data_IF_804730716727
#
_entry.id   IF_804730716727
#
_cell.length_a   1.000
_cell.length_b   1.000
_cell.length_c   1.000
_cell.angle_alpha   90.00
_cell.angle_beta   90.00
_cell.angle_gamma   90.00
#
_symmetry.space_group_name_H-M   'P 1'
#
loop_
_entity.id
_entity.type
_entity.pdbx_description
1 polymer ?
#
# COMPACT_ATOMS: atom_id res chain seq x y z
N UNK A 1 22.78 13.18 6.86
CA UNK A 1 22.62 13.89 6.02
C UNK A 1 22.47 13.76 4.75
N UNK A 2 21.73 13.98 4.07
CA UNK A 2 22.14 13.78 2.22
C UNK A 2 21.71 12.53 1.54
N UNK A 3 20.65 11.63 1.88
CA UNK A 3 20.25 10.72 0.88
C UNK A 3 20.28 11.13 -0.68
N UNK A 4 21.16 11.10 -1.20
CA UNK A 4 21.56 11.14 -2.46
C UNK A 4 20.75 10.43 -3.72
N UNK A 5 19.32 10.93 -3.76
CA UNK A 5 18.63 10.30 -4.78
C UNK A 5 18.86 10.54 -6.18
N UNK A 6 19.81 10.48 -6.58
CA UNK A 6 19.62 10.21 -8.38
C UNK A 6 19.34 8.88 -9.23
N UNK A 7 18.37 9.01 -9.71
CA UNK A 7 18.22 7.78 -10.40
C UNK A 7 17.32 7.69 -11.55
N UNK A 8 17.58 6.98 -12.80
CA UNK A 8 16.89 7.53 -13.85
C UNK A 8 16.04 5.79 -14.36
N UNK A 9 14.91 5.94 -14.75
CA UNK A 9 13.86 4.69 -15.24
C UNK A 9 13.45 5.06 -16.92
N UNK A 10 14.22 4.27 -17.18
CA UNK A 10 13.60 4.42 -19.06
C UNK A 10 12.07 3.09 -19.46
N UNK A 11 11.03 3.16 -19.35
CA UNK A 11 10.31 1.94 -19.73
C UNK A 11 9.75 2.45 -21.34
N UNK A 12 9.62 1.01 -22.36
CA UNK A 12 8.72 0.70 -23.20
C UNK A 12 7.62 -0.49 -23.00
N UNK A 13 6.72 -0.25 -22.69
CA UNK A 13 5.60 -1.35 -22.19
C UNK A 13 4.27 -1.58 -23.32
N UNK A 14 3.78 -2.32 -22.93
CA UNK A 14 2.60 -3.25 -23.69
C UNK A 14 1.68 -3.26 -22.84
N UNK A 15 0.63 -2.86 -22.51
CA UNK A 15 -0.33 -3.90 -21.66
C UNK A 15 -1.79 -4.07 -23.12
N UNK A 16 -2.63 -5.09 -22.72
CA UNK A 16 -3.67 -5.29 -23.50
C UNK A 16 -4.10 -6.47 -23.01
N UNK A 17 -5.84 -6.62 -23.46
CA UNK A 17 -6.79 -7.92 -23.13
C UNK A 17 -7.40 -8.03 -24.34
N UNK A 18 -7.30 -9.06 -25.12
CA UNK A 18 -7.97 -9.90 -25.91
C UNK A 18 -9.00 -11.18 -25.23
N UNK A 19 -10.21 -11.25 -25.99
CA UNK A 19 -10.99 -12.08 -25.28
C UNK A 19 -12.46 -12.10 -26.51
N UNK A 20 -13.01 -13.16 -26.01
CA UNK A 20 -14.31 -13.33 -26.35
C UNK A 20 -15.58 -13.59 -25.96
N UNK A 21 -16.52 -13.09 -25.95
CA UNK A 21 -18.01 -13.41 -24.93
C UNK A 21 -18.79 -14.23 -25.85
N UNK A 22 -19.12 -15.50 -25.40
CA UNK A 22 -20.24 -15.97 -25.88
C UNK A 22 -21.55 -16.67 -24.86
N UNK A 23 -22.86 -15.41 -25.33
CA UNK A 23 -24.22 -15.58 -24.79
C UNK A 23 -25.17 -16.72 -25.28
N UNK A 24 -25.84 -17.53 -23.89
CA UNK A 24 -26.48 -18.37 -24.90
C UNK A 24 -27.40 -18.72 -23.92
N UNK A 25 -28.87 -18.90 -23.81
CA UNK A 25 -29.52 -19.05 -22.11
C UNK A 25 -29.18 -18.83 -21.74
N UNK A 26 -29.21 -19.18 -19.93
CA UNK A 26 -28.52 -18.79 -18.89
C UNK A 26 -27.24 -18.20 -18.51
N UNK A 27 -25.96 -18.69 -19.82
CA UNK A 27 -24.67 -18.67 -19.84
C UNK A 27 -24.44 -17.92 -20.42
N UNK A 28 -23.33 -16.61 -19.79
CA UNK A 28 -22.53 -15.68 -20.33
C UNK A 28 -21.36 -16.32 -20.02
N UNK A 29 -20.33 -16.80 -21.33
CA UNK A 29 -19.12 -17.45 -21.20
C UNK A 29 -17.98 -15.99 -21.59
N UNK A 30 -16.94 -15.99 -21.25
CA UNK A 30 -15.96 -14.90 -21.56
C UNK A 30 -14.97 -16.05 -21.14
N UNK A 31 -13.71 -15.78 -22.05
CA UNK A 31 -12.56 -16.78 -22.29
C UNK A 31 -11.47 -15.51 -23.00
N UNK A 32 -10.30 -15.29 -23.21
CA UNK A 32 -8.78 -14.66 -23.40
C UNK A 32 -8.22 -14.50 -22.78
N UNK A 33 -7.20 -14.18 -23.22
CA UNK A 33 -5.52 -13.45 -22.41
C UNK A 33 -5.44 -12.33 -22.16
N UNK A 34 -5.12 -11.61 -21.04
CA UNK A 34 -4.66 -10.73 -20.62
C UNK A 34 -3.09 -10.32 -20.78
N UNK A 35 -2.82 -9.19 -20.86
CA UNK A 35 -1.60 -8.96 -20.89
C UNK A 35 -1.23 -7.88 -20.02
N UNK A 36 -1.11 -8.01 -18.64
CA UNK A 36 -1.06 -6.79 -18.14
C UNK A 36 0.44 -5.98 -18.17
N UNK A 37 1.49 -7.15 -18.58
CA UNK A 37 2.56 -6.10 -18.90
C UNK A 37 3.71 -7.11 -19.56
N UNK A 38 3.78 -6.29 -20.62
CA UNK A 38 5.41 -6.62 -21.42
C UNK A 38 6.25 -5.75 -21.92
N UNK A 39 7.53 -5.62 -20.63
CA UNK A 39 8.02 -4.22 -20.80
C UNK A 39 9.13 -4.38 -20.69
N UNK A 40 9.99 -4.26 -21.64
CA UNK A 40 11.63 -3.44 -21.76
C UNK A 40 11.68 -1.87 -20.61
N UNK A 41 12.65 -2.39 -19.21
CA UNK A 41 13.19 -1.32 -18.51
C UNK A 41 13.97 -1.43 -18.72
N UNK A 42 14.62 -0.02 -18.06
CA UNK A 42 16.09 0.10 -17.86
C UNK A 42 16.34 1.01 -16.33
N UNK A 43 16.86 0.93 -15.55
CA UNK A 43 17.24 1.12 -14.75
C UNK A 43 18.68 1.60 -14.62
N UNK A 44 18.80 3.13 -13.89
CA UNK A 44 20.11 3.58 -13.49
C UNK A 44 20.26 4.39 -12.13
N UNK A 45 21.04 3.89 -11.39
CA UNK A 45 21.23 4.57 -10.15
C UNK A 45 22.59 4.96 -9.97
N UNK A 46 22.45 6.15 -9.52
CA UNK A 46 23.44 6.76 -8.94
C UNK A 46 23.33 7.33 -7.33
N UNK A 47 22.23 6.86 -6.34
CA UNK A 47 21.86 6.88 -5.36
C UNK A 47 23.44 6.77 -4.42
N UNK A 48 23.18 7.78 -3.18
CA UNK A 48 24.29 7.08 -2.21
C UNK A 48 25.81 7.13 -2.93
N UNK A 49 26.51 7.96 -3.90
CA UNK A 49 27.64 7.66 -4.43
C UNK A 49 28.43 8.75 -3.66
N UNK A 50 28.19 9.96 -2.76
CA UNK A 50 28.99 10.17 -2.43
C UNK A 50 29.04 9.55 -0.83
N UNK A 51 28.27 9.00 -0.40
CA UNK A 51 27.78 8.05 0.75
C UNK A 51 26.99 9.30 1.21
N UNK A 52 26.48 8.41 2.78
CA UNK A 52 25.55 9.28 3.74
C UNK A 52 25.92 8.31 4.93
N UNK A 53 25.53 9.20 6.48
CA UNK A 53 26.12 9.02 7.47
C UNK A 53 24.65 8.76 8.40
N UNK A 54 24.28 7.99 8.96
CA UNK A 54 22.86 8.10 9.49
C UNK A 54 23.88 8.02 11.32
N UNK A 55 22.63 8.68 12.08
CA UNK A 55 23.47 8.45 13.85
C UNK A 55 22.20 8.43 14.04
N UNK A 56 22.09 7.80 15.76
CA UNK A 56 21.49 7.16 16.37
C UNK A 56 20.46 8.68 17.51
N UNK A 57 21.35 9.89 17.48
CA UNK A 57 20.85 10.87 18.59
C UNK A 57 21.35 11.96 17.32
N UNK A 58 20.93 13.35 18.12
CA UNK A 58 21.40 14.47 17.87
C UNK A 58 22.31 14.90 18.90
N UNK A 59 22.51 14.42 19.59
CA UNK A 59 23.88 14.04 20.70
C UNK A 59 25.66 13.67 19.98
N UNK A 60 24.96 12.40 19.25
CA UNK A 60 25.80 11.87 18.17
C UNK A 60 25.99 12.27 16.99
N UNK A 61 25.58 12.93 16.58
CA UNK A 61 25.95 13.97 15.23
C UNK A 61 26.60 15.28 15.27
N UNK A 62 26.03 16.17 16.52
CA UNK A 62 26.99 16.64 17.48
C UNK A 62 28.47 16.68 17.80
N UNK A 63 28.53 15.14 18.10
CA UNK A 63 29.59 14.89 18.45
C UNK A 63 30.43 13.68 17.44
N UNK A 64 30.16 13.77 16.57
CA UNK A 64 30.29 13.22 14.57
C UNK A 64 30.74 11.40 15.49
N UNK A 65 29.83 10.97 15.68
CA UNK A 65 30.05 9.84 16.24
C UNK A 65 28.84 8.79 15.56
N UNK A 66 28.55 8.20 14.46
CA UNK A 66 27.43 8.47 13.22
C UNK A 66 27.57 6.35 14.03
N UNK A 67 26.11 6.44 13.76
CA UNK A 67 26.08 4.55 14.13
C UNK A 67 26.48 4.21 12.35
N UNK A 68 26.04 4.03 11.27
CA UNK A 68 26.43 3.94 9.93
C UNK A 68 27.05 4.56 9.14
N UNK A 69 27.50 4.04 8.17
CA UNK A 69 27.94 5.07 7.28
C UNK A 69 27.79 4.40 5.49
N UNK A 70 27.35 4.67 4.62
CA UNK A 70 26.55 3.89 3.36
C UNK A 70 27.00 4.43 2.27
N UNK A 71 27.54 3.85 1.47
CA UNK A 71 27.80 4.09 0.12
C UNK A 71 27.64 3.08 -1.39
N UNK A 72 27.59 3.35 -2.31
CA UNK A 72 26.91 2.77 -3.56
C UNK A 72 28.03 3.09 -4.62
N UNK A 73 28.72 2.41 -5.23
CA UNK A 73 29.65 2.32 -5.80
C UNK A 73 29.55 1.38 -7.54
N UNK A 74 30.30 1.51 -8.70
CA UNK A 74 29.98 0.63 -9.87
C UNK A 74 29.40 1.13 -11.02
N UNK A 75 28.79 -0.12 -11.22
CA UNK A 75 28.22 -0.70 -12.78
C UNK A 75 26.58 0.08 -12.39
N UNK A 76 25.74 1.38 -12.83
CA UNK A 76 24.68 1.74 -12.57
C UNK A 76 23.73 1.32 -13.66
N UNK A 77 23.97 0.74 -14.78
CA UNK A 77 22.77 0.56 -15.42
C UNK A 77 22.55 -0.68 -15.82
N UNK A 78 21.51 -0.94 -15.49
CA UNK A 78 20.74 -2.52 -15.92
C UNK A 78 19.11 -2.28 -16.63
N UNK A 79 19.46 -3.38 -17.57
CA UNK A 79 18.19 -3.15 -18.32
C UNK A 79 17.67 -4.29 -18.55
N UNK A 80 16.11 -5.17 -18.18
CA UNK A 80 15.92 -6.30 -18.50
C UNK A 80 14.45 -6.07 -19.53
N UNK A 81 14.04 -7.29 -19.23
CA UNK A 81 12.56 -7.75 -20.00
C UNK A 81 11.51 -7.99 -18.95
N UNK A 82 10.69 -7.62 -18.84
CA UNK A 82 9.36 -7.96 -17.92
C UNK A 82 8.25 -8.70 -18.80
N UNK A 83 8.01 -9.92 -18.37
CA UNK A 83 6.89 -10.36 -18.66
C UNK A 83 5.75 -10.93 -18.06
N UNK A 84 4.18 -10.61 -17.95
CA UNK A 84 3.21 -11.17 -17.52
C UNK A 84 2.26 -11.39 -18.48
N UNK A 85 2.02 -12.32 -18.03
CA UNK A 85 0.16 -13.08 -18.74
C UNK A 85 -0.80 -13.75 -18.25
N UNK A 86 -1.54 -13.81 -18.27
CA UNK A 86 -2.82 -13.64 -17.85
C UNK A 86 -3.79 -14.22 -18.81
N UNK A 87 -4.20 -16.39 -18.70
CA UNK A 87 -5.30 -16.46 -19.27
C UNK A 87 -6.41 -17.19 -18.25
N UNK A 88 -7.32 -16.82 -18.93
CA UNK A 88 -9.03 -16.70 -18.41
C UNK A 88 -10.20 -17.49 -18.97
N UNK A 89 -11.02 -17.65 -17.90
CA UNK A 89 -12.27 -18.70 -18.22
C UNK A 89 -13.30 -18.28 -17.53
N UNK A 90 -14.17 -17.61 -17.67
CA UNK A 90 -15.24 -17.08 -16.85
C UNK A 90 -16.86 -17.56 -16.99
N UNK A 91 -18.11 -17.68 -16.35
CA UNK A 91 -19.33 -17.84 -16.72
C UNK A 91 -20.07 -17.34 -15.76
N UNK A 92 -20.98 -16.29 -16.17
CA UNK A 92 -22.04 -15.75 -15.63
C UNK A 92 -23.38 -16.67 -15.55
N UNK A 93 -23.80 -16.82 -14.98
CA UNK A 93 -25.07 -17.99 -14.84
C UNK A 93 -26.18 -17.82 -14.39
N UNK A 94 -27.29 -17.36 -14.97
CA UNK A 94 -28.82 -16.92 -14.40
C UNK A 94 -29.51 -18.22 -13.99
N UNK A 95 -28.79 -18.80 -12.88
CA UNK A 95 -29.37 -20.06 -12.29
C UNK A 95 -30.94 -20.08 -12.14
N UNK A 96 -31.15 -19.01 -11.82
CA UNK A 96 -33.06 -18.39 -11.72
C UNK A 96 -32.77 -17.10 -12.01
N UNK A 97 -34.46 -16.53 -12.05
CA UNK A 97 -34.72 -15.35 -12.26
C UNK A 97 -34.15 -14.07 -11.10
N UNK A 98 -33.97 -14.58 -9.82
CA UNK A 98 -33.62 -13.97 -8.55
C UNK A 98 -32.11 -14.75 -8.36
N UNK A 99 -31.42 -15.87 -8.96
CA UNK A 99 -30.04 -16.21 -8.43
C UNK A 99 -29.32 -16.44 -9.47
N UNK A 100 -28.36 -15.42 -9.13
CA UNK A 100 -27.07 -15.67 -10.27
C UNK A 100 -25.58 -15.75 -9.58
N UNK A 101 -25.22 -16.72 -10.79
CA UNK A 101 -24.04 -17.48 -10.02
C UNK A 101 -22.60 -16.89 -11.25
N UNK A 102 -21.63 -16.37 -10.74
CA UNK A 102 -20.49 -16.41 -11.25
C UNK A 102 -19.29 -17.25 -11.06
N UNK A 103 -18.61 -18.27 -12.14
CA UNK A 103 -17.38 -18.86 -11.92
C UNK A 103 -16.26 -18.19 -12.52
N UNK A 104 -15.40 -18.19 -12.48
CA UNK A 104 -14.23 -17.98 -12.75
C UNK A 104 -13.15 -18.62 -12.61
N UNK A 105 -12.30 -18.90 -13.68
CA UNK A 105 -11.02 -19.32 -13.49
C UNK A 105 -9.87 -18.35 -13.97
N UNK A 106 -8.71 -17.94 -13.85
CA UNK A 106 -7.31 -17.12 -14.38
C UNK A 106 -6.35 -18.31 -14.21
N UNK A 107 -5.19 -17.82 -15.19
CA UNK A 107 -4.17 -18.64 -14.87
C UNK A 107 -2.45 -17.03 -14.91
N UNK A 108 -1.86 -17.22 -13.81
CA UNK A 108 -0.92 -15.94 -14.07
C UNK A 108 0.63 -16.50 -14.50
N UNK A 109 1.32 -16.40 -15.51
CA UNK A 109 2.54 -16.34 -15.92
C UNK A 109 3.53 -15.21 -15.78
N UNK A 110 4.60 -15.14 -15.04
CA UNK A 110 5.59 -14.78 -14.66
C UNK A 110 6.82 -15.13 -15.33
N UNK A 111 7.71 -14.38 -16.00
CA UNK A 111 8.83 -14.73 -16.36
C UNK A 111 9.81 -14.65 -15.27
N UNK A 112 9.91 -14.36 -14.15
CA UNK A 112 10.65 -13.83 -12.90
C UNK A 112 10.43 -15.06 -11.74
N UNK A 113 9.57 -15.48 -11.89
CA UNK A 113 8.41 -16.58 -11.03
C UNK A 113 8.12 -17.71 -12.20
N UNK A 114 9.06 -18.43 -12.95
CA UNK A 114 8.10 -19.09 -13.95
C UNK A 114 8.52 -20.47 -13.75
N UNK A 115 9.46 -20.80 -12.45
CA UNK A 115 9.73 -21.73 -12.12
C UNK A 115 8.11 -22.85 -10.55
N UNK A 116 7.54 -21.51 -10.57
CA UNK A 116 6.04 -22.17 -9.94
C UNK A 116 4.99 -22.13 -11.03
N UNK A 117 4.37 -23.52 -11.51
CA UNK A 117 3.24 -23.43 -12.12
C UNK A 117 2.03 -23.45 -11.71
N UNK A 118 1.92 -23.50 -10.46
CA UNK A 118 0.57 -23.73 -9.93
C UNK A 118 -0.10 -22.20 -9.44
N UNK A 119 -0.33 -21.22 -10.80
CA UNK A 119 -0.78 -19.97 -10.59
C UNK A 119 -2.11 -19.44 -10.61
N UNK A 120 -2.92 -20.82 -10.81
CA UNK A 120 -4.11 -20.81 -10.71
C UNK A 120 -5.00 -20.14 -9.75
N UNK A 121 -6.30 -18.61 -10.11
CA UNK A 121 -6.94 -17.77 -9.61
C UNK A 121 -8.23 -18.53 -10.16
N UNK A 122 -8.82 -19.36 -9.21
CA UNK A 122 -10.14 -19.29 -8.95
C UNK A 122 -10.66 -18.46 -8.49
N UNK A 123 -12.40 -18.40 -8.80
CA UNK A 123 -12.95 -17.18 -7.96
C UNK A 123 -14.57 -17.85 -8.49
N UNK A 124 -15.36 -17.41 -7.17
CA UNK A 124 -16.77 -17.46 -7.07
C UNK A 124 -17.21 -16.61 -6.34
N UNK A 125 -18.82 -16.15 -7.45
CA UNK A 125 -19.64 -15.21 -6.48
C UNK A 125 -21.15 -15.48 -6.96
N UNK A 126 -21.69 -15.04 -6.43
CA UNK A 126 -23.04 -15.28 -6.23
C UNK A 126 -24.16 -13.79 -6.03
N UNK A 127 -24.82 -13.66 -6.51
CA UNK A 127 -26.30 -12.14 -6.32
C UNK A 127 -27.63 -13.49 -6.10
N UNK A 128 -27.76 -12.84 -4.81
CA UNK A 128 -29.62 -13.56 -4.62
C UNK A 128 -31.07 -12.59 -4.55
N UNK A 129 -32.00 -12.40 -4.46
CA UNK A 129 -32.98 -11.29 -4.53
C UNK A 129 -33.97 -12.23 -3.84
N UNK A 130 -34.26 -12.10 -2.53
CA UNK A 130 -35.09 -13.47 -2.25
C UNK A 130 -36.77 -12.78 -2.18
N UNK A 131 -36.59 -11.76 -2.35
CA UNK A 131 -38.15 -10.98 -2.51
C UNK A 131 -38.39 -10.72 -4.00
N UNK A 132 -39.52 -11.27 -4.47
CA UNK A 132 -40.13 -10.84 -5.56
C UNK A 132 -39.89 -9.33 -6.29
N UNK A 133 -40.54 -8.66 -5.20
CA UNK A 133 -39.73 -7.36 -5.70
C UNK A 133 -38.60 -6.83 -5.87
N UNK A 134 -37.72 -7.39 -5.16
CA UNK A 134 -36.36 -7.91 -5.63
C UNK A 134 -35.43 -6.00 -4.37
N UNK A 135 -36.04 -5.70 -3.48
CA UNK A 135 -35.91 -4.96 -2.48
C UNK A 135 -34.76 -5.10 -1.75
N UNK A 136 -34.34 -6.62 -1.54
CA UNK A 136 -33.58 -6.94 -0.68
C UNK A 136 -32.78 -7.89 -1.93
N UNK A 137 -31.25 -7.81 -1.47
CA UNK A 137 -30.10 -8.58 -2.73
C UNK A 137 -29.15 -8.56 -1.64
N UNK A 138 -28.56 -9.75 -1.90
CA UNK A 138 -27.73 -10.73 -0.93
C UNK A 138 -26.50 -11.02 -1.84
N UNK A 139 -25.38 -10.50 -1.64
CA UNK A 139 -24.35 -10.58 -2.61
C UNK A 139 -23.01 -11.42 -1.84
N UNK A 140 -22.10 -12.86 -2.47
CA UNK A 140 -21.23 -12.64 -1.59
C UNK A 140 -20.25 -13.85 -2.78
N UNK A 141 -19.12 -13.99 -2.27
CA UNK A 141 -18.20 -14.15 -2.89
C UNK A 141 -16.42 -14.24 -2.54
N UNK A 142 -15.77 -15.35 -3.28
CA UNK A 142 -14.51 -14.99 -2.62
C UNK A 142 -13.43 -15.45 -4.15
N UNK A 143 -12.15 -15.39 -4.60
CA UNK A 143 -11.30 -15.76 -5.25
C UNK A 143 -9.99 -15.59 -4.45
N UNK A 144 -8.71 -16.32 -5.42
CA UNK A 144 -7.64 -15.90 -5.25
C UNK A 144 -7.17 -14.85 -6.40
N UNK A 145 -6.60 -14.06 -5.46
CA UNK A 145 -5.73 -12.83 -6.33
C UNK A 145 -3.68 -12.95 -6.54
N UNK A 146 -3.52 -13.34 -7.25
CA UNK A 146 -1.55 -13.04 -7.13
C UNK A 146 -1.76 -11.25 -7.73
N UNK A 147 -0.45 -11.24 -6.59
CA UNK A 147 0.36 -10.07 -6.92
C UNK A 147 1.55 -10.30 -8.22
N UNK A 148 1.50 -8.88 -8.73
CA UNK A 148 3.22 -8.79 -9.36
C UNK A 148 4.08 -8.35 -8.74
N UNK A 149 5.15 -8.70 -8.62
CA UNK A 149 6.69 -8.09 -8.03
C UNK A 149 7.33 -6.97 -7.92
N UNK A 150 6.65 -6.69 -10.00
CA UNK A 150 7.10 -5.10 -10.17
C UNK A 150 8.42 -5.19 -10.40
N UNK A 151 8.57 -4.08 -11.10
CA UNK A 151 10.07 -4.35 -11.90
C UNK A 151 11.55 -3.93 -10.81
N UNK A 152 11.31 -3.06 -9.62
CA UNK A 152 12.46 -2.79 -8.64
C UNK A 152 13.12 -4.13 -7.62
N UNK A 153 12.18 -5.22 -7.20
CA UNK A 153 13.01 -5.99 -6.68
C UNK A 153 14.07 -7.05 -7.98
N UNK A 154 13.39 -6.77 -9.28
CA UNK A 154 14.42 -7.81 -10.58
C UNK A 154 15.59 -6.30 -10.78
N UNK A 155 15.41 -5.15 -10.84
CA UNK A 155 16.39 -4.51 -10.84
C UNK A 155 17.43 -3.87 -9.85
N UNK A 156 17.14 -4.41 -8.19
CA UNK A 156 17.57 -4.68 -7.13
C UNK A 156 18.68 -6.21 -7.50
N UNK A 157 18.10 -7.03 -7.85
CA UNK A 157 18.83 -8.60 -7.72
C UNK A 157 19.63 -8.20 -8.86
N UNK A 158 19.85 -7.64 -10.49
CA UNK A 158 21.03 -7.33 -11.23
C UNK A 158 21.40 -6.45 -10.84
N UNK A 159 21.03 -5.58 -10.32
CA UNK A 159 22.81 -4.46 -9.53
C UNK A 159 23.02 -4.98 -8.36
N UNK A 160 22.49 -5.16 -7.25
CA UNK A 160 23.23 -5.76 -6.14
C UNK A 160 23.47 -7.17 -6.10
N UNK A 161 24.35 -7.77 -7.38
CA UNK A 161 24.56 -9.26 -7.52
C UNK A 161 25.89 -9.39 -6.88
N UNK A 162 26.94 -8.31 -6.20
CA UNK A 162 28.35 -8.12 -5.80
C UNK A 162 29.45 -7.59 -6.71
N UNK A 163 28.67 -7.35 -8.06
CA UNK A 163 29.33 -7.32 -9.28
C UNK A 163 29.12 -5.69 -9.90
N UNK A 164 28.08 -5.47 -10.09
CA UNK A 164 27.32 -4.20 -11.20
C UNK A 164 27.68 -2.89 -10.55
N UNK A 165 26.61 -3.23 -9.30
CA UNK A 165 26.26 -1.92 -8.45
C UNK A 165 26.96 -2.00 -6.89
N UNK A 166 28.00 -1.80 -6.67
CA UNK A 166 28.56 -2.27 -5.24
C UNK A 166 28.00 -1.66 -4.03
N UNK A 167 27.46 -2.39 -2.92
CA UNK A 167 26.54 -1.13 -1.29
C UNK A 167 27.51 -1.70 -0.31
N UNK A 168 28.05 -0.80 -0.15
CA UNK A 168 28.69 -0.50 1.38
C UNK A 168 27.80 -0.14 2.69
N UNK A 169 27.97 -0.94 3.63
CA UNK A 169 27.32 -0.42 4.82
C UNK A 169 28.35 -0.90 5.83
N UNK A 170 28.90 0.27 6.63
CA UNK A 170 30.08 0.76 7.43
C UNK A 170 29.70 0.68 8.91
N UNK A 171 29.61 0.03 9.60
CA UNK A 171 28.98 -0.59 11.11
C UNK A 171 30.05 -0.27 12.07
N UNK A 172 29.62 0.13 13.18
CA UNK A 172 30.84 -0.12 14.22
C UNK A 172 31.41 -1.16 14.58
N UNK A 173 32.89 -1.72 14.69
CA UNK A 173 33.39 -0.67 15.14
C UNK A 173 34.47 0.16 14.02
N UNK A 174 34.37 -0.10 12.99
CA UNK A 174 35.15 0.38 11.21
C UNK A 174 34.64 1.53 11.03
N UNK A 175 32.57 2.40 11.78
CA UNK A 175 32.47 3.34 10.85
C UNK A 175 33.28 4.65 11.50
N UNK A 176 33.44 5.83 10.66
CA UNK A 176 34.51 6.56 10.97
C UNK A 176 33.78 8.29 10.57
N UNK A 177 33.80 9.27 11.61
CA UNK A 177 33.51 10.46 10.38
C UNK A 177 35.34 11.57 10.74
N UNK A 178 35.74 11.69 9.83
CA UNK A 178 34.98 11.42 8.18
C UNK A 178 35.30 9.72 7.76
N UNK A 179 34.90 8.55 6.87
CA UNK A 179 35.10 7.85 7.08
C UNK A 179 36.46 7.54 6.12
N UNK A 180 37.57 6.50 6.68
CA UNK A 180 38.80 6.28 5.75
C UNK A 180 38.45 5.40 4.41
N UNK A 181 39.64 5.56 3.51
CA UNK A 181 39.26 4.24 3.06
C UNK A 181 39.72 3.14 3.07
N UNK A 182 40.36 3.52 4.16
CA UNK A 182 40.88 1.58 4.81
C UNK A 182 39.42 1.24 5.43
N UNK A 183 39.12 1.80 6.39
CA UNK A 183 37.57 1.16 6.56
C UNK A 183 36.92 0.69 5.84
N UNK A 184 36.53 1.60 4.79
CA UNK A 184 35.52 1.35 3.53
C UNK A 184 36.49 -0.07 2.84
N UNK A 185 37.97 -0.01 2.38
CA UNK A 185 37.95 -1.39 2.01
C UNK A 185 38.10 -2.54 2.69
N UNK A 186 37.98 -2.54 4.15
CA UNK A 186 37.81 -3.46 4.55
C UNK A 186 36.35 -4.07 4.79
N UNK A 187 35.46 -3.14 4.26
CA UNK A 187 33.83 -3.36 4.49
C UNK A 187 33.26 -4.84 3.22
N UNK A 188 33.06 -5.20 3.77
CA UNK A 188 32.52 -6.31 2.87
C UNK A 188 31.21 -5.80 1.54
N UNK A 189 31.20 -6.59 0.71
CA UNK A 189 30.13 -6.03 -0.25
C UNK A 189 28.67 -6.23 0.13
N UNK A 190 27.83 -5.62 0.35
CA UNK A 190 26.50 -6.13 0.24
C UNK A 190 25.70 -6.74 -0.35
N UNK A 191 24.60 -7.61 -0.81
CA UNK A 191 24.45 -8.17 -2.08
C UNK A 191 22.53 -8.19 -1.87
N UNK A 192 22.09 -8.40 -2.97
CA UNK A 192 20.84 -8.71 -2.90
C UNK A 192 20.44 -10.15 -3.59
N UNK A 193 19.85 -11.33 -3.20
CA UNK A 193 19.39 -11.84 -3.45
C UNK A 193 17.98 -12.69 -3.46
N UNK A 194 17.73 -13.30 -3.85
CA UNK A 194 16.19 -14.27 -4.16
C UNK A 194 16.11 -15.42 -3.78
N UNK A 195 15.54 -15.67 -2.78
CA UNK A 195 15.10 -16.97 -2.21
C UNK A 195 14.85 -18.53 -3.16
N UNK A 196 15.68 -19.22 -3.37
CA UNK A 196 15.18 -20.19 -4.21
C UNK A 196 13.59 -21.20 -4.69
N UNK A 197 12.80 -20.51 -3.44
CA UNK A 197 11.94 -21.28 -3.03
C UNK A 197 10.84 -20.06 -3.04
N UNK A 198 11.10 -18.59 -3.48
CA UNK A 198 10.24 -17.69 -3.55
C UNK A 198 8.91 -17.91 -4.67
N UNK A 199 7.97 -17.65 -4.55
CA UNK A 199 7.06 -18.21 -5.03
C UNK A 199 5.93 -16.65 -5.54
N UNK A 200 5.15 -15.99 -6.47
CA UNK A 200 4.35 -15.58 -6.72
C UNK A 200 3.26 -14.89 -5.36
N UNK A 201 3.38 -13.99 -4.69
CA UNK A 201 2.34 -14.01 -3.71
C UNK A 201 1.02 -13.82 -4.15
N UNK A 202 0.18 -14.21 -3.16
CA UNK A 202 -1.31 -13.92 -3.60
C UNK A 202 -2.43 -13.41 -2.42
N UNK A 203 -3.26 -13.07 -2.95
CA UNK A 203 -4.28 -12.85 -1.66
C UNK A 203 -5.57 -13.52 -1.85
N UNK A 204 -5.99 -14.19 -0.70
CA UNK A 204 -7.75 -14.80 -0.71
C UNK A 204 -8.12 -13.71 -0.53
N UNK A 205 -9.59 -13.12 -1.16
CA UNK A 205 -10.30 -12.12 -0.79
C UNK A 205 -12.19 -12.75 -0.78
N UNK A 206 -12.59 -12.06 0.39
CA UNK A 206 -13.81 -13.17 0.00
C UNK A 206 -14.65 -11.84 0.81
N UNK A 207 -16.13 -11.64 0.46
CA UNK A 207 -16.87 -10.80 1.02
C UNK A 207 -17.97 -11.61 0.90
N UNK A 208 -19.20 -10.99 2.29
CA UNK A 208 -20.63 -10.82 2.15
C UNK A 208 -21.12 -10.03 2.43
N UNK A 209 -22.42 -9.56 1.67
CA UNK A 209 -23.33 -8.77 2.13
C UNK A 209 -24.72 -8.70 1.77
N UNK A 210 -25.88 -7.57 2.52
CA UNK A 210 -27.35 -7.41 2.15
C UNK A 210 -27.20 -6.13 2.02
N UNK A 211 -28.07 -5.40 0.84
CA UNK A 211 -28.33 -4.46 0.49
C UNK A 211 -30.18 -4.72 0.78
N UNK A 212 -30.72 -3.82 0.73
CA UNK A 212 -31.88 -3.23 1.32
C UNK A 212 -32.36 -1.69 0.66
N UNK A 213 -33.14 -2.00 -0.12
CA UNK A 213 -34.01 -0.92 -0.36
C UNK A 213 -35.40 -0.66 0.39
N UNK A 214 -35.10 0.59 1.95
CA UNK A 214 -35.63 0.45 2.63
C UNK A 214 -37.63 1.38 2.28
N UNK A 215 -36.59 2.66 1.86
CA UNK A 215 -38.15 3.27 0.87
C UNK A 215 -37.97 3.51 -0.18
N UNK A 216 -38.57 4.37 -1.30
CA UNK A 216 -38.31 4.31 -2.55
C UNK A 216 -36.96 5.23 -3.28
N UNK A 217 -36.39 5.82 -1.88
CA UNK A 217 -34.98 6.74 -1.55
C UNK A 217 -33.95 6.21 -0.99
N UNK A 218 -33.76 5.42 -0.47
CA UNK A 218 -32.99 5.04 0.86
C UNK A 218 -32.67 3.84 0.49
N UNK A 219 -31.59 3.32 0.67
CA UNK A 219 -30.63 1.82 0.72
C UNK A 219 -29.78 2.13 1.86
N UNK A 220 -29.84 0.80 2.70
CA UNK A 220 -29.11 0.07 3.29
C UNK A 220 -28.06 -0.63 3.12
N UNK A 221 -27.14 -1.12 3.18
CA UNK A 221 -25.93 -1.94 3.19
C UNK A 221 -25.24 -2.50 4.41
N UNK A 222 -24.37 -3.17 4.46
CA UNK A 222 -23.89 -4.22 5.44
C UNK A 222 -23.07 -5.48 5.09
N UNK A 223 -22.12 -5.43 5.01
CA UNK A 223 -21.29 -6.13 3.96
C UNK A 223 -19.68 -6.39 5.13
N UNK A 224 -19.13 -7.66 5.28
CA UNK A 224 -18.25 -8.34 5.81
C UNK A 224 -17.11 -8.59 4.75
N UNK A 225 -15.84 -8.05 4.55
CA UNK A 225 -15.24 -8.24 3.70
C UNK A 225 -14.01 -8.51 4.37
N UNK A 226 -13.18 -10.36 3.89
CA UNK A 226 -11.89 -10.51 4.57
C UNK A 226 -11.22 -10.72 3.46
N UNK A 227 -9.50 -10.15 3.94
CA UNK A 227 -8.27 -10.30 2.89
C UNK A 227 -7.65 -11.51 3.26
N UNK A 228 -6.68 -11.98 2.85
CA UNK A 228 -5.54 -12.66 3.32
C UNK A 228 -4.45 -12.54 2.30
N UNK A 229 -3.16 -11.89 2.48
CA UNK A 229 -2.16 -11.87 1.78
C UNK A 229 -1.15 -13.31 2.13
N UNK A 230 -1.12 -14.25 1.25
CA UNK A 230 -0.14 -15.30 1.73
C UNK A 230 1.17 -15.14 0.71
N UNK A 231 2.03 -15.78 1.22
CA UNK A 231 3.61 -15.45 0.51
C UNK A 231 3.61 -13.66 0.12
N UNK A 232 3.31 -12.64 0.84
CA UNK A 232 3.71 -11.57 0.63
C UNK A 232 5.03 -11.19 0.77
N UNK A 233 5.28 -10.47 -0.20
CA UNK A 233 7.01 -10.23 -0.09
C UNK A 233 7.57 -9.63 1.41
N UNK A 234 8.91 -10.19 1.82
CA UNK A 234 9.61 -9.34 2.94
C UNK A 234 11.30 -9.60 2.56
N UNK A 235 12.11 -8.60 2.81
CA UNK A 235 13.71 -9.11 3.02
C UNK A 235 13.88 -9.55 4.57
N UNK A 236 15.02 -10.12 4.74
CA UNK A 236 15.64 -10.62 5.47
C UNK A 236 17.34 -10.33 5.30
N UNK A 237 17.69 -9.91 6.18
CA UNK A 237 19.35 -10.21 6.14
C UNK A 237 19.81 -11.88 6.57
N UNK A 238 20.07 -12.50 5.64
CA UNK A 238 20.67 -14.23 5.65
C UNK A 238 21.56 -13.72 6.16
N UNK A 239 22.81 -12.52 6.48
CA UNK A 239 24.15 -13.12 6.58
C UNK A 239 23.78 -11.60 7.87
N UNK A 240 22.71 -11.81 8.61
CA UNK A 240 22.50 -11.09 9.94
C UNK A 240 23.77 -11.07 10.68
N UNK A 241 24.61 -10.48 11.42
CA UNK A 241 25.21 -11.03 12.92
C UNK A 241 24.26 -11.41 13.98
N UNK A 242 25.22 -12.47 14.46
CA UNK A 242 24.88 -13.54 15.21
C UNK A 242 25.44 -12.86 17.24
N UNK A 243 25.21 -13.62 17.90
CA UNK A 243 26.03 -12.87 19.22
C UNK A 243 26.90 -14.17 19.61
N UNK A 244 28.35 -14.17 19.22
CA UNK A 244 29.48 -15.03 19.49
C UNK A 244 30.24 -14.68 20.46
N UNK A 245 30.16 -15.39 21.54
CA UNK A 245 31.23 -14.67 22.75
C UNK A 245 31.06 -13.15 23.22
N UNK A 246 29.18 -12.61 22.93
CA UNK A 246 29.42 -11.60 23.04
C UNK A 246 29.49 -10.52 22.60
N UNK A 247 30.21 -10.75 21.28
CA UNK A 247 30.49 -10.11 19.78
C UNK A 247 29.43 -10.17 18.97
N UNK A 248 28.92 -9.44 18.21
CA UNK A 248 28.07 -9.27 16.95
C UNK A 248 28.95 -10.11 15.79
N UNK A 249 28.45 -11.29 15.17
CA UNK A 249 29.57 -11.30 14.31
C UNK A 249 28.68 -11.95 13.07
N UNK A 250 28.90 -11.38 11.41
CA UNK A 250 28.35 -12.23 10.32
C UNK A 250 29.02 -13.32 10.59
N UNK A 251 27.77 -14.42 9.90
CA UNK A 251 28.24 -15.97 9.82
C UNK A 251 29.02 -15.88 8.31
N UNK A 252 28.85 -15.19 7.45
CA UNK A 252 29.85 -15.17 6.10
C UNK A 252 30.53 -13.84 6.24
N UNK A 253 31.94 -13.76 6.56
CA UNK A 253 32.52 -12.46 6.25
C UNK A 253 33.00 -12.02 5.05
N UNK A 254 32.49 -12.81 4.35
CA UNK A 254 32.79 -12.69 2.63
C UNK A 254 31.86 -11.30 2.15
N UNK A 255 31.11 -11.39 2.64
CA UNK A 255 29.44 -10.42 2.69
C UNK A 255 29.62 -9.53 3.93
N UNK A 256 28.75 -8.25 3.13
CA UNK A 256 28.15 -7.51 3.99
C UNK A 256 26.98 -8.08 4.48
N UNK A 257 25.96 -7.12 4.56
CA UNK A 257 24.26 -7.59 4.34
C UNK A 257 23.75 -8.60 3.58
N UNK A 258 23.48 -9.60 3.64
CA UNK A 258 22.71 -10.01 2.17
C UNK A 258 21.39 -9.95 2.50
N UNK A 259 20.73 -9.58 1.83
CA UNK A 259 19.57 -8.57 1.50
C UNK A 259 19.05 -10.15 1.05
N UNK A 260 17.89 -10.96 1.61
CA UNK A 260 17.52 -12.36 1.01
C UNK A 260 15.67 -11.38 0.62
N UNK A 261 14.98 -11.51 -0.98
CA UNK A 261 14.04 -11.23 -0.63
C UNK A 261 13.51 -12.89 -0.56
N UNK A 262 11.69 -12.61 -0.12
CA UNK A 262 11.36 -14.04 0.48
C UNK A 262 9.70 -13.71 0.20
N UNK A 263 8.86 -14.70 -0.46
CA UNK A 263 7.42 -14.61 -0.51
C UNK A 263 7.15 -15.20 0.88
N UNK A 264 7.34 -14.99 1.92
CA UNK A 264 7.11 -15.87 3.27
C UNK A 264 6.72 -14.53 4.69
N UNK A 265 5.85 -13.25 4.12
CA UNK A 265 5.17 -12.90 4.41
C UNK A 265 3.43 -12.99 4.65
N UNK A 266 3.00 -12.71 5.31
CA UNK A 266 1.36 -13.11 5.92
C UNK A 266 0.91 -11.42 6.14
N UNK A 267 -0.61 -11.53 5.70
CA UNK A 267 -1.24 -10.17 6.01
C UNK A 267 -2.91 -11.10 6.51
N UNK A 268 -3.36 -10.38 6.98
CA UNK A 268 -5.03 -10.59 7.67
C UNK A 268 -5.78 -9.35 7.88
N UNK A 269 -6.99 -8.60 7.44
CA UNK A 269 -7.78 -7.97 7.25
C UNK A 269 -8.79 -8.56 7.10
N UNK A 270 -9.28 -7.67 8.00
CA UNK A 270 -11.35 -7.97 8.04
C UNK A 270 -11.95 -6.49 8.52
N UNK A 271 -13.11 -6.32 7.46
CA UNK A 271 -13.68 -5.29 7.57
C UNK A 271 -14.74 -5.58 7.63
N UNK A 272 -16.05 -4.75 8.68
CA UNK A 272 -17.37 -4.56 8.68
C UNK A 272 -17.82 -3.24 7.80
N UNK A 273 -18.20 -2.89 6.77
CA UNK A 273 -18.61 -1.95 6.36
C UNK A 273 -20.67 -1.44 6.25
N UNK A 274 -20.16 -0.30 6.92
CA UNK A 274 -22.58 -0.26 7.05
C UNK A 274 -22.49 0.97 6.02
N UNK A 275 -23.60 0.86 5.04
CA UNK A 275 -23.26 2.06 4.03
C UNK A 275 -24.77 2.33 4.00
N UNK A 276 -25.38 3.78 4.33
CA UNK A 276 -26.58 4.42 3.63
C UNK A 276 -26.61 5.16 2.84
N UNK A 277 -27.35 5.15 1.81
CA UNK A 277 -27.61 6.08 0.54
C UNK A 277 -28.80 6.64 0.29
N UNK A 278 -28.85 7.81 0.47
CA UNK A 278 -30.15 7.92 -0.52
C UNK A 278 -30.50 9.52 0.24
N UNK A 279 -31.85 9.99 0.31
CA UNK A 279 -32.63 11.21 0.22
C UNK A 279 -32.98 10.80 1.49
N UNK A 280 -32.88 11.33 3.00
CA UNK A 280 -33.20 11.64 4.16
C UNK A 280 -34.84 12.47 3.98
N UNK A 281 -34.60 13.57 3.54
CA UNK A 281 -35.90 14.53 3.27
C UNK A 281 -35.55 14.87 1.73
N UNK A 282 -36.76 16.00 1.78
CA UNK A 282 -36.62 16.53 0.14
C UNK A 282 -35.48 17.57 -0.31
N UNK A 283 -34.80 18.17 1.19
CA UNK A 283 -33.47 18.86 0.63
C UNK A 283 -31.83 18.54 1.09
N UNK A 284 -32.12 16.95 1.52
CA UNK A 284 -30.70 16.55 2.19
C UNK A 284 -30.37 14.85 1.10
N UNK A 285 -29.69 14.43 0.44
CA UNK A 285 -29.73 13.90 0.02
C UNK A 285 -27.97 13.36 0.21
N UNK A 286 -27.60 11.73 0.10
CA UNK A 286 -25.99 11.50 0.38
C UNK A 286 -25.64 10.35 0.69
N UNK A 287 -25.00 9.78 1.33
CA UNK A 287 -24.30 9.01 1.77
C UNK A 287 -23.42 8.87 2.80
N UNK A 288 -23.92 7.98 3.58
CA UNK A 288 -23.13 7.42 4.96
C UNK A 288 -22.03 6.31 4.95
N UNK A 289 -21.07 6.36 4.90
CA UNK A 289 -20.17 5.01 5.33
C UNK A 289 -19.42 4.72 6.89
N UNK A 290 -19.93 3.80 7.76
CA UNK A 290 -19.15 3.42 8.92
C UNK A 290 -18.35 2.26 8.48
N UNK A 291 -17.27 1.75 8.86
CA UNK A 291 -15.96 0.96 8.33
C UNK A 291 -15.48 0.59 9.79
N UNK A 292 -15.87 -0.45 10.21
CA UNK A 292 -14.90 -1.37 11.34
C UNK A 292 -13.76 -2.45 10.85
N UNK A 293 -12.66 -1.89 11.02
CA UNK A 293 -11.62 -2.64 9.81
C UNK A 293 -11.09 -3.13 11.42
N UNK A 294 -10.02 -3.93 10.99
CA UNK A 294 -8.70 -4.56 11.18
C UNK A 294 -7.79 -5.53 10.56
N UNK A 295 -6.29 -5.01 10.58
CA UNK A 295 -5.29 -4.92 9.72
C UNK A 295 -4.18 -5.59 10.35
N UNK A 296 -3.77 -6.77 10.65
CA UNK A 296 -2.34 -7.48 11.12
C UNK A 296 -1.28 -7.62 10.43
N UNK A 297 -0.01 -7.70 10.02
CA UNK A 297 0.79 -8.86 9.18
C UNK A 297 2.17 -9.08 9.92
N UNK A 298 3.03 -9.39 9.45
CA UNK A 298 4.75 -9.41 9.78
C UNK A 298 5.48 -8.75 8.28
N UNK A 299 4.56 -7.76 7.36
CA UNK A 299 5.37 -7.36 6.76
C UNK A 299 4.49 -6.08 6.10
N UNK A 300 5.30 -4.71 5.62
CA UNK A 300 5.12 -3.99 4.80
C UNK A 300 5.52 -4.01 3.17
N UNK A 301 6.38 -5.08 2.72
CA UNK A 301 5.93 -5.52 1.46
C UNK A 301 7.85 -5.88 1.48
N UNK A 302 8.36 -5.86 0.26
CA UNK A 302 9.80 -6.54 -0.37
C UNK A 302 11.15 -5.75 0.14
N UNK A 303 10.71 -4.85 0.45
CA UNK A 303 11.86 -3.68 1.25
C UNK A 303 11.63 -3.66 2.83
N UNK A 304 11.14 -4.52 3.11
CA UNK A 304 10.51 -4.04 4.99
C UNK A 304 11.31 -5.00 5.61
N UNK A 305 12.27 -5.15 6.62
CA UNK A 305 13.08 -6.17 7.38
C UNK A 305 12.49 -6.38 8.60
N UNK A 306 12.13 -7.56 9.43
CA UNK A 306 11.83 -8.20 10.86
C UNK A 306 12.74 -7.15 11.50
N UNK A 307 12.65 -7.08 12.52
CA UNK A 307 13.23 -6.63 13.63
C UNK A 307 14.77 -8.32 13.98
N UNK A 308 14.10 -9.24 14.00
CA UNK A 308 14.95 -10.33 14.15
C UNK A 308 15.31 -11.31 12.78
N UNK A 309 15.97 -11.27 11.50
CA UNK A 309 16.24 -12.03 10.32
C UNK A 309 16.13 -13.13 10.76
N UNK A 310 16.37 -13.87 11.96
CA UNK A 310 16.26 -15.10 12.08
C UNK A 310 14.86 -15.53 13.16
N UNK A 311 14.04 -14.73 13.26
CA UNK A 311 12.62 -14.92 13.44
C UNK A 311 11.64 -13.77 13.07
N UNK A 312 11.66 -13.89 11.83
CA UNK A 312 11.01 -13.10 11.41
C UNK A 312 9.25 -12.68 11.28
N UNK A 313 8.92 -13.86 11.70
CA UNK A 313 7.47 -14.40 12.23
C UNK A 313 7.26 -13.60 13.75
N UNK A 314 8.22 -12.90 14.56
CA UNK A 314 7.84 -11.90 15.74
C UNK A 314 7.29 -11.00 15.41
N UNK A 315 8.16 -10.09 14.02
CA UNK A 315 7.24 -9.09 13.71
C UNK A 315 6.03 -8.51 13.68
N UNK A 316 5.03 -10.14 13.66
CA UNK A 316 3.49 -10.30 13.32
C UNK A 316 2.85 -8.86 14.33
N UNK A 317 2.18 -8.13 14.02
CA UNK A 317 1.15 -7.13 14.64
C UNK A 317 0.53 -6.05 13.96
N UNK A 318 -0.21 -5.23 13.82
CA UNK A 318 -0.49 -4.22 13.68
C UNK A 318 -0.28 -3.63 12.29
N UNK A 319 -0.97 -3.52 10.81
CA UNK A 319 -0.47 -2.77 10.45
C UNK A 319 -0.15 -1.88 10.21
N UNK A 320 0.80 -0.98 9.45
CA UNK A 320 1.08 0.03 9.79
C UNK A 320 0.09 1.13 9.70
N UNK A 321 -0.64 1.03 8.54
CA UNK A 321 -2.36 1.80 8.06
C UNK A 321 -2.90 1.33 8.42
N UNK A 322 -3.37 0.61 9.80
CA UNK A 322 -4.42 -0.13 10.56
C UNK A 322 -4.90 1.30 10.93
N UNK A 323 -6.49 1.27 10.85
CA UNK A 323 -7.47 1.76 11.53
C UNK A 323 -8.61 1.39 11.70
N UNK A 324 -8.78 1.34 13.22
CA UNK A 324 -9.93 0.61 13.96
C UNK A 324 -11.53 1.35 13.25
N UNK A 325 -11.69 2.24 13.53
CA UNK A 325 -13.06 3.29 12.97
C UNK A 325 -12.41 4.29 11.88
N UNK A 326 -13.46 4.08 10.67
CA UNK A 326 -13.46 5.19 10.14
C UNK A 326 -14.93 5.28 9.54
N UNK A 327 -15.10 6.73 9.98
CA UNK A 327 -17.05 7.64 9.29
C UNK A 327 -16.78 8.14 8.18
N UNK A 328 -17.00 8.24 7.10
CA UNK A 328 -17.53 9.02 6.21
C UNK A 328 -18.89 9.36 6.30
N UNK A 329 -18.68 10.69 5.48
CA UNK A 329 -20.43 11.33 5.50
C UNK A 329 -20.25 12.23 4.06
N UNK A 330 -20.96 11.97 2.82
CA UNK A 330 -21.09 12.81 1.58
C UNK A 330 -22.09 13.03 1.74
N UNK A 331 -22.41 14.40 1.54
CA UNK A 331 -24.07 14.76 1.33
C UNK A 331 -24.13 16.63 0.77
N UNK A 332 -25.58 16.58 0.09
CA UNK A 332 -25.74 17.87 -0.32
C UNK A 332 -26.99 18.28 -0.03
N UNK A 333 -27.15 19.50 -0.71
CA UNK A 333 -28.69 20.32 0.08
C UNK A 333 -29.12 21.11 -1.06
N UNK A 334 -30.12 21.41 -1.41
CA UNK A 334 -30.52 22.32 -2.27
C UNK A 334 -31.78 23.02 -1.85
N UNK A 335 -31.30 23.91 0.03
CA UNK A 335 -32.62 24.80 0.45
C UNK A 335 -33.53 25.27 -0.29
N UNK A 336 -32.68 26.29 -1.29
CA UNK A 336 -33.07 27.14 -1.97
C UNK A 336 -32.60 26.69 -3.35
N UNK A 337 -33.41 27.67 -5.02
CA UNK A 337 -33.47 27.24 -6.14
C UNK A 337 -31.71 28.01 -6.50
N UNK A 338 -31.05 28.62 -5.84
CA UNK A 338 -30.14 29.12 -6.04
C UNK A 338 -28.62 28.27 -5.82
N UNK A 339 -28.87 28.13 -4.11
CA UNK A 339 -27.71 27.64 -3.71
C UNK A 339 -27.58 25.88 -3.57
N UNK A 340 -26.67 25.27 -4.23
CA UNK A 340 -26.64 24.04 -3.26
C UNK A 340 -25.19 23.78 -2.39
N UNK A 341 -25.41 23.07 -1.35
CA UNK A 341 -24.19 23.25 0.07
C UNK A 341 -24.22 21.68 0.05
N UNK A 342 -22.74 21.43 -0.22
CA UNK A 342 -22.27 20.05 -0.41
C UNK A 342 -21.26 20.53 1.63
N UNK A 343 -21.47 18.68 2.08
CA UNK A 343 -20.97 18.80 3.10
C UNK A 343 -19.69 17.09 2.61
N UNK A 344 -18.56 17.37 3.17
CA UNK A 344 -17.96 16.08 3.78
C UNK A 344 -17.00 16.26 4.68
N UNK A 345 -17.10 14.88 5.08
CA UNK A 345 -16.80 14.53 7.12
C UNK A 345 -16.07 13.34 7.32
N UNK A 346 -15.18 13.39 7.39
CA UNK A 346 -14.27 11.77 7.55
C UNK A 346 -13.59 12.23 9.13
N UNK A 347 -13.83 11.33 9.63
CA UNK A 347 -13.88 10.98 11.47
C UNK A 347 -13.12 9.43 11.06
N UNK A 348 -11.86 9.30 11.18
CA UNK A 348 -10.82 8.44 11.55
C UNK A 348 -10.27 8.16 13.11
N UNK A 349 -9.91 6.97 13.59
CA UNK A 349 -9.49 6.68 14.55
C UNK A 349 -7.86 7.00 13.87
N UNK A 350 -6.91 6.83 15.22
CA UNK A 350 -5.33 7.24 14.91
C UNK A 350 -4.74 5.66 14.55
N UNK A 351 -4.03 6.32 13.37
CA UNK A 351 -2.94 4.68 13.12
C UNK A 351 -2.00 4.24 14.09
N UNK A 352 -2.06 3.05 13.91
CA UNK A 352 -0.47 2.56 14.96
C UNK A 352 1.03 3.54 14.78
N UNK A 353 1.44 3.45 15.24
CA UNK A 353 3.13 3.98 15.39
C UNK A 353 3.90 2.69 15.71
N UNK A 354 5.19 2.42 15.30
CA UNK A 354 6.11 1.71 15.37
C UNK A 354 6.81 2.11 16.49
N UNK A 355 7.41 1.74 17.68
CA UNK A 355 8.31 2.04 18.53
C UNK A 355 9.73 1.44 18.21
N UNK A 356 10.58 2.47 18.03
CA UNK A 356 11.88 1.87 17.85
C UNK A 356 13.14 2.71 18.98
N UNK A 357 13.97 1.60 19.01
CA UNK A 357 15.00 2.00 19.66
C UNK A 357 16.00 3.68 19.06
N UNK A 358 15.71 3.36 17.85
CA UNK A 358 16.41 4.38 17.48
C UNK A 358 18.36 4.03 17.34
N UNK A 359 18.75 3.24 17.79
CA UNK A 359 19.91 2.52 17.55
C UNK A 359 19.76 1.10 16.46
N UNK A 360 21.37 0.90 16.61
CA UNK A 360 21.35 -0.85 16.10
C UNK A 360 21.79 -1.60 17.19
N UNK A 361 20.93 -2.41 17.63
CA UNK A 361 21.17 -3.33 18.92
C UNK A 361 22.10 -4.32 18.34
N UNK A 362 21.80 -4.80 17.44
CA UNK A 362 21.76 -6.11 16.62
C UNK A 362 23.34 -6.61 15.75
N UNK A 363 23.84 -4.58 15.32
CA UNK A 363 24.82 -4.31 14.01
C UNK A 363 24.24 -4.82 12.86
N UNK A 364 23.36 -5.39 12.71
CA UNK A 364 23.01 -5.43 11.18
C UNK A 364 22.97 -4.99 10.04
N UNK A 365 22.96 -3.19 10.74
CA UNK A 365 22.85 -1.99 9.69
C UNK A 365 21.82 -1.29 9.82
N UNK A 366 20.17 -1.57 10.43
CA UNK A 366 19.32 -1.43 10.37
C UNK A 366 18.70 -0.95 11.59
N UNK A 367 18.14 0.23 11.04
CA UNK A 367 17.94 0.91 12.67
C UNK A 367 16.15 1.14 13.09
N UNK A 368 15.81 -0.73 13.01
CA UNK A 368 14.61 -1.23 13.42
C UNK A 368 14.02 -1.58 14.05
N UNK A 369 15.08 -1.77 15.23
CA UNK A 369 15.12 -2.60 17.09
C UNK A 369 14.65 -1.71 17.76
N UNK A 370 13.86 -2.65 18.17
CA UNK A 370 12.40 -2.36 19.54
C UNK A 370 13.39 -2.57 20.76
N UNK A 371 12.48 -1.96 21.61
CA UNK A 371 12.80 -2.02 22.63
C UNK A 371 12.40 -3.28 23.21
N UNK A 372 12.69 -4.47 24.50
CA UNK A 372 12.50 -5.74 24.60
C UNK A 372 11.35 -5.72 24.88
N UNK A 373 10.12 -6.80 24.60
CA UNK A 373 9.40 -6.84 24.92
C UNK A 373 7.84 -5.97 24.40
N UNK A 374 8.32 -5.17 23.45
CA UNK A 374 7.12 -3.69 22.97
C UNK A 374 7.08 -4.96 20.97
N UNK A 375 5.84 -5.03 21.42
CA UNK A 375 5.69 -5.72 19.66
C UNK A 375 5.33 -4.26 18.74
N UNK A 376 5.38 -4.43 17.47
CA UNK A 376 5.29 -3.51 16.49
C UNK A 376 4.21 -3.24 16.40
N UNK A 377 4.05 -1.78 16.27
CA UNK A 377 2.67 -1.05 16.13
C UNK A 377 1.95 -1.02 17.47
N UNK A 378 2.42 -0.98 18.44
CA UNK A 378 1.86 -0.66 20.00
C UNK A 378 1.09 1.14 20.01
N UNK A 379 1.87 1.64 19.86
CA UNK A 379 1.50 3.13 20.09
C UNK A 379 0.05 3.65 19.31
N UNK A 380 -0.62 3.93 19.76
CA UNK A 380 -1.36 4.36 18.96
C UNK A 380 -1.45 6.18 18.74
N UNK A 381 -1.50 6.80 17.50
CA UNK A 381 -1.64 8.55 17.41
C UNK A 381 -3.17 8.81 17.33
N UNK A 382 -3.15 9.79 17.11
CA UNK A 382 -4.38 10.44 17.67
C UNK A 382 -5.39 10.38 16.39
N UNK A 383 -6.94 9.98 16.32
CA UNK A 383 -7.44 10.49 15.57
C UNK A 383 -7.74 11.69 14.51
N UNK A 384 -8.41 11.62 13.37
CA UNK A 384 -8.41 12.61 12.48
C UNK A 384 -10.01 13.36 12.04
N UNK A 385 -10.07 14.31 12.29
CA UNK A 385 -11.28 15.05 12.37
C UNK A 385 -10.85 15.89 11.01
N UNK A 386 -11.79 15.68 9.64
CA UNK A 386 -12.03 16.78 8.93
C UNK A 386 -13.37 16.83 7.78
N UNK A 387 -13.40 18.55 7.74
CA UNK A 387 -14.71 18.57 7.33
C UNK A 387 -14.76 19.64 6.53
N UNK A 388 -14.97 19.05 4.98
CA UNK A 388 -15.35 19.96 4.03
C UNK A 388 -16.85 20.53 3.56
N UNK A 389 -16.64 21.61 3.30
CA UNK A 389 -17.95 22.51 2.50
C UNK A 389 -17.82 22.93 1.32
N UNK A 390 -18.80 22.88 0.22
CA UNK A 390 -18.65 23.30 -0.68
C UNK A 390 -20.02 24.03 -0.35
N UNK A 391 -19.98 25.59 -1.16
CA UNK A 391 -21.17 26.18 -1.91
C UNK A 391 -21.42 26.36 -3.24
N UNK A 392 -21.93 26.01 -4.22
CA UNK A 392 -22.12 26.09 -5.38
C UNK A 392 -22.99 27.19 -6.11
N UNK A 393 -23.14 27.43 -7.39
CA UNK A 393 -24.43 28.21 -7.75
C UNK A 393 -24.20 28.17 -9.64
N UNK A 394 -25.10 27.66 -9.89
CA UNK A 394 -25.09 27.39 -11.77
C UNK A 394 -25.59 28.97 -11.73
N UNK A 395 -25.30 29.77 -12.81
CA UNK A 395 -26.10 30.81 -13.11
C UNK A 395 -26.34 30.18 -15.31
N UNK A 396 -27.57 30.30 -15.63
CA UNK A 396 -28.58 30.10 -16.80
C UNK A 396 -28.02 31.36 -17.60
N UNK A 397 -26.96 31.43 -18.15
CA UNK A 397 -26.52 32.44 -19.40
C UNK A 397 -27.51 32.67 -20.81
N UNK A 398 -28.21 31.88 -20.97
CA UNK A 398 -28.88 31.54 -22.37
C UNK A 398 -30.03 30.73 -21.93
N UNK A 399 -31.13 31.19 -22.39
CA UNK A 399 -32.69 30.69 -22.29
C UNK A 399 -33.30 29.28 -23.33
N UNK A 400 -31.91 28.76 -23.99
CA UNK A 400 -32.31 27.28 -24.89
C UNK A 400 -32.20 26.47 -24.40
N UNK A 401 -33.18 25.73 -24.85
CA UNK A 401 -33.75 24.55 -24.19
C UNK A 401 -32.42 23.05 -24.88
N UNK A 402 -31.91 23.10 -25.42
CA UNK A 402 -31.13 22.23 -25.74
C UNK A 402 -29.80 22.19 -25.09
N UNK A 403 -28.87 23.13 -25.33
CA UNK A 403 -27.58 23.18 -24.81
C UNK A 403 -27.63 24.85 -24.06
N UNK A 404 -28.22 24.58 -22.95
CA UNK A 404 -28.19 26.56 -21.69
C UNK A 404 -26.91 26.09 -21.45
N UNK A 405 -26.07 27.44 -21.76
CA UNK A 405 -24.86 28.32 -21.81
C UNK A 405 -25.05 28.37 -19.83
N UNK A 406 -23.63 27.50 -19.01
CA UNK A 406 -23.72 27.95 -17.85
C UNK A 406 -22.78 28.17 -17.35
N UNK A 407 -22.71 29.11 -16.36
CA UNK A 407 -21.67 29.87 -15.87
C UNK A 407 -21.71 29.15 -14.02
N UNK A 408 -20.88 28.42 -13.55
CA UNK A 408 -21.10 27.63 -12.37
C UNK A 408 -19.82 28.29 -11.38
N UNK A 409 -20.36 28.84 -10.57
CA UNK A 409 -19.46 29.74 -9.29
C UNK A 409 -19.41 28.49 -8.10
N UNK A 410 -18.15 27.84 -7.72
CA UNK A 410 -18.61 26.76 -6.43
C UNK A 410 -17.29 27.73 -5.64
N UNK A 411 -17.63 27.73 -3.87
CA UNK A 411 -16.55 28.03 -3.12
C UNK A 411 -16.30 26.24 -2.37
N UNK A 412 -15.14 26.24 -2.60
CA UNK A 412 -14.65 25.03 -1.73
C UNK A 412 -13.82 25.57 -0.59
N UNK A 413 -14.51 24.75 0.56
CA UNK A 413 -13.45 24.72 2.01
C UNK A 413 -13.07 23.83 2.36
N UNK A 414 -11.66 23.77 2.50
CA UNK A 414 -11.61 22.40 3.16
C UNK A 414 -10.92 22.38 4.32
N UNK A 415 -11.01 21.23 5.22
CA UNK A 415 -10.15 21.53 6.38
C UNK A 415 -10.92 22.48 7.24
N UNK A 416 -12.31 22.76 7.42
CA UNK A 416 -12.77 24.12 7.45
C UNK A 416 -12.50 24.66 9.29
N UNK A 417 -12.48 23.47 10.13
CA UNK A 417 -12.24 23.55 11.52
C UNK A 417 -11.11 24.07 11.79
N UNK A 418 -9.92 23.53 10.48
CA UNK A 418 -8.91 24.25 10.92
C UNK A 418 -7.82 23.69 11.46
N UNK A 419 -8.26 22.22 11.61
CA UNK A 419 -8.49 21.44 12.84
C UNK A 419 -6.80 20.57 12.54
N UNK A 420 -5.74 20.44 13.03
CA UNK A 420 -4.47 19.68 12.43
C UNK A 420 -4.83 17.93 13.07
N UNK A 421 -4.76 17.59 11.41
CA UNK A 421 -5.13 16.23 11.33
C UNK A 421 -3.30 16.00 11.00
N UNK A 422 -2.73 15.29 11.81
CA UNK A 422 -1.35 14.86 12.15
C UNK A 422 -1.37 13.69 11.53
N UNK A 423 -0.31 13.21 10.82
CA UNK A 423 -0.10 11.93 9.42
C UNK A 423 1.43 10.98 10.04
N UNK A 424 2.20 11.73 11.00
CA UNK A 424 3.65 10.74 11.22
C UNK A 424 3.95 11.33 12.41
N UNK A 425 3.93 10.52 13.20
CA UNK A 425 4.78 10.86 14.64
C UNK A 425 6.10 9.62 14.87
N UNK A 426 7.41 9.98 15.59
CA UNK A 426 8.43 9.37 15.63
C UNK A 426 8.21 8.67 17.13
N UNK A 427 8.22 7.33 16.67
CA UNK A 427 8.52 6.25 17.66
C UNK A 427 9.56 6.05 17.64
N UNK A 428 10.71 6.89 17.54
CA UNK A 428 12.33 6.76 17.77
C UNK A 428 12.21 6.79 19.37
N UNK A 429 12.87 6.42 20.14
CA UNK A 429 13.23 6.29 21.88
C UNK A 429 14.33 7.26 22.03
N UNK A 430 15.11 7.40 21.28
CA UNK A 430 16.43 8.51 21.23
C UNK A 430 16.26 9.71 20.75
N UNK A 431 14.89 10.05 20.28
CA UNK A 431 14.53 11.45 19.29
C UNK A 431 13.87 12.34 20.76
N UNK A 432 14.47 13.07 21.02
CA UNK A 432 13.38 14.56 21.68
C UNK A 432 12.38 14.64 21.24
N UNK A 433 11.87 14.30 19.79
CA UNK A 433 10.33 14.57 19.35
C UNK A 433 9.68 13.10 19.66
N UNK A 434 10.34 11.89 20.20
CA UNK A 434 9.59 10.75 20.99
C UNK A 434 7.93 11.15 20.72
N UNK A 435 7.15 10.43 20.65
CA UNK A 435 5.64 10.56 20.12
C UNK A 435 5.37 11.59 20.03
N UNK A 436 5.76 12.91 19.75
CA UNK A 436 5.17 14.02 18.98
C UNK A 436 5.08 14.02 17.58
N UNK A 437 4.23 14.56 16.83
CA UNK A 437 3.77 14.79 15.51
C UNK A 437 4.82 15.40 14.98
N UNK A 438 5.11 15.11 13.59
CA UNK A 438 5.72 15.39 12.53
C UNK A 438 5.63 16.08 11.10
N UNK A 439 4.24 16.02 11.33
CA UNK A 439 3.57 15.91 9.56
C UNK A 439 2.20 16.36 9.98
N UNK A 440 1.59 16.79 9.42
CA UNK A 440 0.37 17.06 9.49
C UNK A 440 -0.05 17.46 7.53
N UNK A 441 -1.62 17.16 7.73
CA UNK A 441 -2.45 17.36 6.28
C UNK A 441 -2.75 18.80 6.16
N UNK A 442 -2.75 19.06 5.02
CA UNK A 442 -3.06 21.11 4.89
C UNK A 442 -4.17 21.33 5.60
N UNK A 443 -3.98 22.71 6.60
CA UNK A 443 -4.56 23.39 6.85
C UNK A 443 -5.63 24.18 6.48
N UNK A 444 -6.28 24.64 6.88
CA UNK A 444 -8.18 25.30 5.82
C UNK A 444 -7.37 25.69 4.68
N UNK A 445 -7.94 25.20 3.49
CA UNK A 445 -7.53 25.47 2.35
C UNK A 445 -8.83 26.68 1.60
N UNK A 446 -8.94 27.59 0.83
CA UNK A 446 -10.34 27.94 0.43
C UNK A 446 -9.93 28.09 -1.17
N UNK A 447 -10.43 27.43 -1.93
CA UNK A 447 -10.44 27.51 -3.65
C UNK A 447 -12.24 27.58 -4.31
N UNK A 448 -11.56 28.80 -5.08
CA UNK A 448 -12.91 28.90 -6.00
C UNK A 448 -12.54 28.55 -7.64
N UNK A 449 -13.69 27.72 -7.87
CA UNK A 449 -13.93 27.34 -9.01
C UNK A 449 -14.75 27.83 -10.19
N UNK A 450 -14.33 28.17 -10.98
CA UNK A 450 -15.32 29.12 -12.15
C UNK A 450 -15.14 28.07 -13.41
N UNK A 451 -16.62 27.64 -13.83
CA UNK A 451 -16.66 26.91 -14.56
C UNK A 451 -17.93 27.31 -15.81
N UNK A 452 -17.16 27.37 -17.38
CA UNK A 452 -18.22 27.62 -18.42
C UNK A 452 -18.24 26.68 -19.44
N UNK A 453 -19.87 25.96 -19.15
CA UNK A 453 -20.47 25.21 -20.08
C UNK A 453 -21.26 25.64 -21.30
N UNK A 454 -20.93 25.56 -22.46
CA UNK A 454 -21.07 25.80 -23.87
C UNK A 454 -21.49 24.88 -24.86
#
# INVERSE_FOLDING_TARGET
GGAQADSRRTEYHFDGTDFATFANGKHQISLGIDVPDISRRGLDDFTNRGGAYTFESAADFSSATPSTYFLQTGRVQVAFLERVLCGFFEDDIRVLPNFSLYLGMRYYWQNYFHDDPNNFAPRVSFAWAPSRKGKTVIRGGGGVFYDRTGPSPIGDLLHFNGVNLLRFIVDPPQVTYPITPSALAETPVSVAVLDPRARIPYALQYSIGIERQVTAKTTFSAAYIGNRGIGSFRSIDANAPMLVNGNWVRPNPNFGQMREMQSEGYVKANALELTYRGKLNKYFSGQVEYTLNRTDNNTSGITWFPENSYDAAADWGRADKDRLHKFDLLASTQPTRFFTFGVALSLYSGQPVNIVTGGDNNYDGILNDRPAQVPRNTMAGPGTIDLDLNLSHDFLLSKGKKEPKVLSLSLNSFNVLNHPNYVTYIGTISSPLFGKPVAAQPPRRMQLDVEFKF
#
